data_IF_936096311182
#
_entry.id   IF_936096311182
#
_cell.length_a   1.000
_cell.length_b   1.000
_cell.length_c   1.000
_cell.angle_alpha   90.00
_cell.angle_beta   90.00
_cell.angle_gamma   90.00
#
_symmetry.space_group_name_H-M   'P 1'
#
loop_
_entity.id
_entity.type
_entity.pdbx_description
1 polymer ?
#
# COMPACT_ATOMS: atom_id res chain seq x y z
N UNK A 1 -43.67 30.50 -50.21
CA UNK A 1 -42.51 31.10 -49.85
C UNK A 1 -42.19 30.44 -48.39
N UNK A 2 -41.31 29.04 -48.75
CA UNK A 2 -41.47 28.33 -47.59
C UNK A 2 -40.27 28.31 -47.49
N UNK A 3 -39.15 28.71 -46.21
CA UNK A 3 -37.80 28.87 -45.75
C UNK A 3 -37.81 27.62 -44.81
N UNK A 4 -36.68 26.38 -45.62
CA UNK A 4 -36.40 25.47 -44.55
C UNK A 4 -35.15 25.76 -43.92
N UNK A 5 -35.28 26.12 -42.70
CA UNK A 5 -33.79 26.39 -41.88
C UNK A 5 -33.35 25.08 -41.51
N UNK A 6 -32.38 24.66 -41.32
CA UNK A 6 -31.64 23.40 -41.27
C UNK A 6 -31.09 23.42 -40.10
N UNK A 7 -31.80 22.83 -39.16
CA UNK A 7 -31.62 22.55 -37.56
C UNK A 7 -30.62 21.24 -37.91
N UNK A 8 -29.35 21.42 -37.54
CA UNK A 8 -28.14 21.11 -37.61
C UNK A 8 -27.71 20.24 -36.03
N UNK A 9 -28.04 19.27 -36.13
CA UNK A 9 -27.90 18.36 -34.53
C UNK A 9 -26.56 17.81 -34.76
N UNK A 10 -25.96 18.98 -33.70
CA UNK A 10 -24.82 18.46 -33.63
C UNK A 10 -24.76 16.93 -32.20
N UNK A 11 -24.51 16.28 -32.18
CA UNK A 11 -24.05 14.79 -31.58
C UNK A 11 -23.20 15.41 -30.97
N UNK A 12 -22.58 15.58 -29.97
CA UNK A 12 -21.49 15.80 -29.25
C UNK A 12 -21.24 14.47 -28.25
N UNK A 13 -21.28 13.84 -28.95
CA UNK A 13 -20.16 12.26 -28.69
C UNK A 13 -18.90 12.41 -27.42
N UNK A 14 -19.53 12.98 -26.24
CA UNK A 14 -18.62 13.15 -25.21
C UNK A 14 -18.24 11.99 -24.25
N UNK A 15 -17.28 11.03 -25.15
CA UNK A 15 -16.46 9.80 -24.21
C UNK A 15 -16.49 10.60 -22.82
N UNK A 16 -16.73 9.75 -21.84
CA UNK A 16 -16.44 10.02 -20.10
C UNK A 16 -14.83 9.98 -19.85
N UNK A 17 -14.61 11.13 -19.31
CA UNK A 17 -13.02 11.19 -19.04
C UNK A 17 -12.30 10.05 -18.63
N UNK A 18 -11.49 9.36 -19.20
CA UNK A 18 -10.68 8.03 -18.19
C UNK A 18 -10.67 8.77 -16.87
N UNK A 19 -11.00 7.72 -15.82
CA UNK A 19 -10.58 7.87 -14.20
C UNK A 19 -9.06 7.72 -14.04
N UNK A 20 -8.56 8.51 -13.79
CA UNK A 20 -7.45 8.25 -13.13
C UNK A 20 -7.04 7.53 -11.75
N UNK A 21 -6.48 6.32 -12.53
CA UNK A 21 -6.59 5.78 -11.05
C UNK A 21 -5.20 5.76 -10.32
N UNK A 22 -5.45 6.25 -8.94
CA UNK A 22 -4.33 6.46 -8.03
C UNK A 22 -3.76 5.48 -7.92
N UNK A 23 -2.21 4.89 -7.95
CA UNK A 23 -1.17 4.13 -8.08
C UNK A 23 0.12 3.95 -6.96
N UNK A 24 0.06 5.57 -6.38
CA UNK A 24 0.45 5.47 -6.00
C UNK A 24 1.11 5.51 -4.00
N UNK A 25 2.01 5.21 -3.63
CA UNK A 25 2.25 4.58 -2.15
C UNK A 25 3.75 5.14 -1.51
N UNK A 26 3.24 5.11 -0.45
CA UNK A 26 4.32 5.72 0.58
C UNK A 26 4.97 4.67 1.33
N UNK A 27 5.89 4.40 1.38
CA UNK A 27 6.57 3.90 2.47
C UNK A 27 6.67 4.36 4.04
N UNK A 28 5.97 4.06 4.66
CA UNK A 28 6.36 4.76 6.07
C UNK A 28 7.05 4.29 6.99
N UNK A 29 7.12 3.21 7.48
CA UNK A 29 8.24 2.56 8.10
C UNK A 29 8.31 1.02 7.22
N UNK A 30 9.53 0.80 7.70
CA UNK A 30 10.47 -0.33 7.37
C UNK A 30 11.48 -1.38 8.59
N UNK A 31 11.35 -2.40 8.90
CA UNK A 31 12.13 -3.09 9.46
C UNK A 31 12.45 -4.39 9.31
N UNK A 32 13.72 -5.21 10.15
CA UNK A 32 14.07 -6.11 9.97
C UNK A 32 13.42 -7.03 11.29
N UNK A 33 13.31 -6.02 12.56
CA UNK A 33 12.88 -6.71 13.58
C UNK A 33 11.33 -6.18 14.25
N UNK A 34 10.46 -6.95 14.85
CA UNK A 34 9.31 -7.03 15.29
C UNK A 34 8.19 -6.47 14.56
N UNK A 35 7.95 -7.33 13.52
CA UNK A 35 6.85 -7.68 12.57
C UNK A 35 6.46 -9.37 13.33
N UNK A 36 5.34 -9.56 12.39
CA UNK A 36 4.67 -10.91 13.16
C UNK A 36 5.72 -12.00 12.43
N UNK A 37 5.73 -13.27 13.13
CA UNK A 37 6.50 -14.44 12.97
C UNK A 37 5.83 -15.18 11.96
N UNK A 38 4.46 -15.16 11.61
CA UNK A 38 3.51 -15.57 10.28
C UNK A 38 3.66 -14.45 8.96
N UNK A 39 4.00 -14.84 7.89
CA UNK A 39 3.95 -14.47 7.02
C UNK A 39 2.78 -13.94 6.43
N UNK A 40 2.45 -12.75 5.84
CA UNK A 40 1.08 -12.15 5.91
C UNK A 40 0.64 -10.88 5.61
N UNK A 41 -0.15 -10.04 5.48
CA UNK A 41 -0.97 -8.48 5.47
C UNK A 41 -2.09 -8.59 6.67
N UNK A 42 -1.95 -7.17 6.91
CA UNK A 42 -3.26 -6.98 7.50
C UNK A 42 -3.49 -5.11 6.59
N UNK A 43 -4.57 -4.72 6.02
CA UNK A 43 -5.10 -3.40 5.50
C UNK A 43 -5.51 -2.92 6.70
N UNK A 44 -5.76 -1.56 7.83
CA UNK A 44 -6.27 -0.48 8.20
C UNK A 44 -6.51 0.31 7.34
N UNK A 45 -7.95 0.21 7.81
CA UNK A 45 -8.92 1.63 6.78
C UNK A 45 -9.47 2.54 7.75
N UNK A 46 -9.33 2.70 8.78
CA UNK A 46 -10.11 3.94 9.47
C UNK A 46 -8.70 3.96 10.39
N UNK A 47 -9.25 5.28 11.39
CA UNK A 47 -8.02 6.09 12.23
C UNK A 47 -7.96 5.09 13.66
N UNK A 48 -9.63 4.60 14.33
CA UNK A 48 -9.48 3.80 15.51
C UNK A 48 -8.49 2.57 15.23
N UNK A 49 -8.45 1.55 14.84
CA UNK A 49 -7.67 0.36 14.21
C UNK A 49 -6.13 0.96 13.58
N UNK A 50 -5.98 2.34 13.17
CA UNK A 50 -4.80 3.20 13.27
C UNK A 50 -3.88 2.94 14.47
N UNK A 51 -5.02 4.21 15.13
CA UNK A 51 -3.79 4.76 15.96
C UNK A 51 -3.87 3.16 17.58
N UNK A 52 -4.60 2.22 17.86
CA UNK A 52 -4.29 1.13 18.65
C UNK A 52 -3.62 0.49 17.40
N UNK A 53 -2.76 0.00 16.28
CA UNK A 53 -1.90 -0.08 15.75
C UNK A 53 -0.46 0.38 15.89
N UNK A 54 -0.83 1.47 15.68
CA UNK A 54 0.89 2.05 16.25
C UNK A 54 1.02 2.43 17.40
N UNK A 55 0.01 2.00 18.48
CA UNK A 55 0.67 1.93 20.43
C UNK A 55 0.68 0.43 20.32
N UNK A 56 0.83 -0.45 19.51
CA UNK A 56 1.30 -1.98 19.74
C UNK A 56 2.56 -2.02 19.41
N UNK A 57 3.15 -1.15 18.40
CA UNK A 57 4.51 -0.93 17.92
C UNK A 57 5.37 -0.58 18.51
N UNK A 58 5.26 -0.05 19.87
CA UNK A 58 5.55 0.20 21.51
C UNK A 58 7.32 1.43 20.68
N UNK A 59 7.11 1.93 19.74
CA UNK A 59 8.07 2.73 18.63
C UNK A 59 8.68 3.92 19.75
N UNK A 60 9.36 4.53 19.56
CA UNK A 60 10.18 5.61 20.24
C UNK A 60 9.57 7.00 19.78
N UNK A 61 9.36 7.99 20.65
CA UNK A 61 7.81 8.86 20.07
C UNK A 61 8.98 10.14 19.04
N UNK A 62 10.16 9.98 19.08
CA UNK A 62 10.70 11.05 17.80
C UNK A 62 10.33 9.99 16.46
N UNK A 63 10.10 8.68 16.28
CA UNK A 63 9.46 7.87 15.26
C UNK A 63 8.10 8.06 14.74
N UNK A 64 7.48 8.40 16.15
CA UNK A 64 5.65 8.80 15.80
C UNK A 64 5.37 9.88 14.56
N UNK A 65 6.71 10.85 14.31
CA UNK A 65 6.45 11.84 13.50
C UNK A 65 6.59 11.26 12.32
N UNK A 66 7.11 10.00 11.68
CA UNK A 66 6.89 9.61 10.48
C UNK A 66 5.25 8.78 10.25
N UNK A 67 4.11 8.74 11.54
CA UNK A 67 3.01 7.99 11.27
C UNK A 67 2.19 9.22 11.71
N UNK A 68 2.21 10.36 10.90
CA UNK A 68 1.29 11.40 10.13
C UNK A 68 0.26 11.16 10.44
N UNK A 69 -0.99 12.08 10.62
CA UNK A 69 -2.47 11.84 10.54
C UNK A 69 -2.46 10.80 8.62
N UNK A 70 -3.08 9.98 8.75
CA UNK A 70 -3.07 9.05 7.46
C UNK A 70 -4.78 9.86 7.24
N UNK A 71 -5.00 10.35 6.07
CA UNK A 71 -6.26 10.71 5.35
C UNK A 71 -7.35 9.06 5.01
N UNK A 72 -7.62 9.04 5.63
CA UNK A 72 -8.49 7.30 5.54
C UNK A 72 -9.90 7.66 4.37
N UNK A 73 -10.39 8.89 3.60
CA UNK A 73 -11.05 8.56 2.82
C UNK A 73 -10.15 8.87 1.39
N UNK A 74 -8.80 8.40 1.24
CA UNK A 74 -7.93 8.61 0.02
C UNK A 74 -7.14 7.62 0.53
N UNK A 75 -6.37 7.13 1.17
CA UNK A 75 -5.73 6.05 1.84
C UNK A 75 -6.23 4.75 2.52
N UNK A 76 -5.60 4.09 2.15
CA UNK A 76 -5.71 2.15 3.57
C UNK A 76 -4.27 2.48 3.91
N UNK A 77 -3.75 1.98 5.28
CA UNK A 77 -2.59 1.43 5.85
C UNK A 77 -2.51 -0.11 5.40
N UNK A 78 -1.57 -0.37 4.85
CA UNK A 78 -1.10 -1.92 4.49
C UNK A 78 0.34 -2.18 5.14
N UNK A 79 -0.27 -3.35 6.28
CA UNK A 79 1.02 -3.69 6.73
C UNK A 79 1.64 -5.08 6.42
N UNK A 80 2.82 -5.44 5.95
CA UNK A 80 3.25 -6.61 4.97
C UNK A 80 4.47 -7.57 6.53
N UNK A 81 4.01 -8.24 6.23
CA UNK A 81 4.90 -9.42 7.11
C UNK A 81 5.87 -10.43 6.22
N UNK A 82 7.09 -10.95 6.65
CA UNK A 82 7.60 -12.18 5.58
C UNK A 82 7.64 -12.80 6.47
N UNK A 83 7.19 -12.99 8.00
CA UNK A 83 7.89 -14.02 8.97
C UNK A 83 9.08 -14.17 9.84
N UNK A 84 8.88 -15.00 10.07
CA UNK A 84 10.11 -15.46 10.84
C UNK A 84 11.46 -15.88 9.95
N UNK A 85 12.56 -14.81 10.05
CA UNK A 85 13.96 -15.68 9.36
C UNK A 85 15.26 -15.92 10.44
N UNK A 86 15.96 -16.88 10.02
CA UNK A 86 16.78 -17.36 10.96
C UNK A 86 18.05 -16.57 10.95
N UNK A 87 17.77 -15.87 9.58
CA UNK A 87 19.34 -14.30 9.64
C UNK A 87 18.67 -13.17 9.08
N UNK A 88 19.94 -11.99 10.09
CA UNK A 88 19.21 -10.66 9.12
C UNK A 88 19.45 -10.82 7.32
N UNK A 89 19.33 -9.52 7.10
CA UNK A 89 19.39 -9.09 5.53
C UNK A 89 18.49 -9.41 4.91
N UNK A 90 17.07 -10.39 5.58
CA UNK A 90 15.42 -10.12 4.89
C UNK A 90 15.28 -8.45 4.52
N UNK A 91 14.13 -8.82 3.66
CA UNK A 91 13.41 -7.43 3.50
C UNK A 91 11.71 -7.51 3.03
N UNK A 92 11.23 -6.96 3.36
CA UNK A 92 9.70 -6.79 2.63
C UNK A 92 9.45 -5.17 2.32
N UNK A 93 8.95 -5.04 0.84
CA UNK A 93 8.41 -3.80 0.62
C UNK A 93 7.30 -4.21 -0.54
N UNK A 94 6.72 -2.91 -0.95
CA UNK A 94 6.22 -2.73 -2.17
C UNK A 94 6.81 -2.53 -3.66
N UNK A 95 6.72 -3.40 -4.49
CA UNK A 95 7.35 -2.94 -6.02
C UNK A 95 6.23 -2.05 -6.65
N UNK A 96 4.85 -2.58 -6.50
CA UNK A 96 4.12 -1.75 -7.81
C UNK A 96 2.64 -2.26 -6.90
N UNK A 97 1.53 -0.55 -7.12
CA UNK A 97 -0.06 -1.03 -7.42
C UNK A 97 0.18 -0.92 -8.30
N UNK A 98 -1.30 -1.74 -8.74
CA UNK A 98 -2.34 -2.02 -9.82
C UNK A 98 -3.55 -1.38 -9.21
N UNK A 99 -4.53 -0.08 -9.83
CA UNK A 99 -5.54 0.06 -9.40
C UNK A 99 -6.25 -0.42 -10.43
N UNK A 100 -7.43 -1.20 -10.37
CA UNK A 100 -8.09 -1.85 -11.33
C UNK A 100 -9.79 -1.84 -10.41
N UNK A 101 -10.47 -0.74 -10.88
CA UNK A 101 -11.81 -0.80 -10.95
C UNK A 101 -11.98 -0.23 -9.20
N UNK A 102 -11.38 0.19 -8.77
CA UNK A 102 -11.14 0.13 -7.28
C UNK A 102 -10.67 -1.16 -6.58
N UNK A 103 -10.00 -2.45 -7.35
CA UNK A 103 -9.50 -3.06 -6.65
C UNK A 103 -7.84 -2.63 -6.25
N UNK A 104 -7.30 -2.43 -5.58
CA UNK A 104 -5.87 -2.17 -5.23
C UNK A 104 -5.29 -3.38 -5.55
N UNK A 105 -4.18 -3.96 -6.59
CA UNK A 105 -3.68 -4.82 -6.62
C UNK A 105 -1.77 -4.39 -6.15
N UNK A 106 -1.77 -4.89 -5.02
CA UNK A 106 -0.12 -4.17 -4.22
C UNK A 106 0.76 -5.98 -4.92
N UNK A 107 1.94 -5.15 -5.46
CA UNK A 107 2.67 -6.40 -5.68
C UNK A 107 3.72 -5.85 -4.29
N UNK A 108 3.68 -6.92 -3.70
CA UNK A 108 5.40 -7.31 -2.82
C UNK A 108 6.50 -7.84 -3.55
N UNK A 109 7.58 -7.17 -2.70
CA UNK A 109 8.65 -7.64 -2.73
C UNK A 109 9.87 -7.81 -2.08
N UNK A 110 9.95 -9.26 -2.22
CA UNK A 110 10.92 -9.82 -0.84
C UNK A 110 12.39 -9.91 -1.10
N UNK A 111 12.94 -9.66 -0.51
CA UNK A 111 14.89 -9.81 -0.72
C UNK A 111 15.33 -10.45 1.02
N UNK A 112 16.48 -11.00 0.44
CA UNK A 112 17.13 -11.71 1.30
C UNK A 112 18.71 -12.07 0.40
N UNK A 113 19.73 -12.33 1.75
CA UNK A 113 21.04 -12.85 1.15
C UNK A 113 20.88 -13.60 0.05
N UNK A 114 22.19 -12.87 -0.63
CA UNK A 114 22.03 -14.67 -1.66
C UNK A 114 22.70 -15.66 -1.22
N UNK A 115 22.49 -16.68 -2.07
CA UNK A 115 23.26 -17.87 -1.75
C UNK A 115 24.94 -17.91 -1.34
N UNK A 116 25.40 -17.79 -0.42
CA UNK A 116 26.92 -18.12 -0.20
C UNK A 116 26.92 -16.50 0.35
N UNK A 117 26.11 -15.58 0.62
CA UNK A 117 26.72 -14.16 1.38
C UNK A 117 26.30 -14.72 2.50
N UNK A 118 27.37 -14.01 3.33
CA UNK A 118 27.64 -14.28 5.03
C UNK A 118 26.50 -12.82 5.28
N UNK A 119 25.94 -13.91 6.04
CA UNK A 119 24.43 -13.36 6.63
C UNK A 119 24.73 -13.17 8.21
N UNK A 120 24.36 -12.36 8.90
CA UNK A 120 24.14 -11.95 10.47
C UNK A 120 23.32 -13.20 11.27
N UNK A 121 23.72 -13.80 11.77
CA UNK A 121 23.07 -15.12 12.82
C UNK A 121 22.40 -14.40 14.18
N UNK A 122 21.20 -13.70 13.32
CA UNK A 122 20.02 -13.02 14.53
C UNK A 122 18.57 -13.50 13.80
N UNK A 123 17.67 -13.85 14.50
CA UNK A 123 16.15 -14.36 14.43
C UNK A 123 15.86 -12.58 14.17
N UNK A 124 15.21 -12.81 12.92
CA UNK A 124 14.41 -11.57 12.46
C UNK A 124 12.63 -11.46 12.05
N UNK A 125 11.77 -10.60 12.21
CA UNK A 125 10.82 -10.40 11.28
C UNK A 125 10.50 -9.72 10.77
N UNK A 126 11.15 -9.67 9.59
CA UNK A 126 10.85 -8.45 8.58
C UNK A 126 9.32 -8.05 8.26
N UNK A 127 9.27 -6.29 8.53
CA UNK A 127 7.89 -6.04 8.20
C UNK A 127 8.04 -4.74 7.50
N UNK A 128 6.77 -4.01 6.71
CA UNK A 128 7.01 -3.07 6.01
C UNK A 128 5.39 -2.27 6.48
N UNK A 129 5.11 -0.75 6.58
CA UNK A 129 3.92 -0.59 6.74
C UNK A 129 3.91 0.86 5.90
N UNK A 130 2.84 0.73 5.13
CA UNK A 130 2.82 1.77 3.71
C UNK A 130 1.44 2.40 3.56
N UNK A 131 1.27 3.46 2.89
CA UNK A 131 0.05 4.45 2.55
C UNK A 131 0.14 3.73 1.31
N UNK A 132 -1.33 3.37 1.05
CA UNK A 132 -1.86 2.44 -0.33
C UNK A 132 -3.12 3.43 -0.56
N UNK A 133 -3.63 3.37 -1.84
CA UNK A 133 -4.79 4.04 -2.77
C UNK A 133 -5.73 2.94 -1.51
N UNK A 134 -7.00 4.29 -1.36
CA UNK A 134 -8.27 3.59 -1.10
C UNK A 134 -8.70 2.42 -1.94
N UNK A 135 -9.13 1.56 -1.73
CA UNK A 135 -10.43 0.72 -2.61
C UNK A 135 -10.83 -0.49 -1.57
N UNK A 136 -11.89 -0.65 -2.69
CA UNK A 136 -13.26 -1.62 -1.66
C UNK A 136 -12.40 -3.42 -1.70
N UNK A 137 -11.69 -3.23 -2.81
CA UNK A 137 -11.00 -5.09 -2.05
C UNK A 137 -9.19 -4.79 -2.30
N UNK A 138 -8.49 -5.09 -1.55
CA UNK A 138 -7.20 -5.26 -1.48
C UNK A 138 -6.74 -6.45 -1.96
N UNK A 139 -5.74 -6.80 -3.07
CA UNK A 139 -4.86 -7.91 -3.36
C UNK A 139 -3.97 -8.22 -3.29
N UNK A 140 -2.96 -8.16 -2.39
CA UNK A 140 -1.24 -8.65 -2.40
C UNK A 140 -0.77 -9.88 -3.12
N UNK A 141 0.00 -9.82 -3.64
CA UNK A 141 0.70 -10.48 -4.72
C UNK A 141 2.18 -10.36 -4.05
#
# INVERSE_FOLDING_TARGET
MIKILPFLFLIISCSPPKKIMDTTFTIIYNNQIGGSENAGHMVIQDNESYIQFIESLKLEETQFANFLKVDFKKKNVLVLNQGQKNSGGYEITIESIVNDNNTIIVKKKETGPKKGEMATSVITTPYCIALIPKGNKIIVE
#
